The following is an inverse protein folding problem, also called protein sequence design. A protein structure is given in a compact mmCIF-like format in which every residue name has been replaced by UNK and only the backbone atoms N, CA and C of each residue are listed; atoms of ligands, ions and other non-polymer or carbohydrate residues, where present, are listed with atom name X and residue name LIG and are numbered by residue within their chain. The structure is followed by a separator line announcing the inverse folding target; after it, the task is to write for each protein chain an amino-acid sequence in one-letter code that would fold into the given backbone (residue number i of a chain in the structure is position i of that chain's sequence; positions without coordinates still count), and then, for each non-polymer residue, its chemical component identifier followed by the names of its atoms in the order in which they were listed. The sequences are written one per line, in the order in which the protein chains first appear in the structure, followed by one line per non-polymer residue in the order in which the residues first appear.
data_IF_224043565486
#
_entry.id   IF_224043565486
#
_cell.length_a   1.000
_cell.length_b   1.000
_cell.length_c   1.000
_cell.angle_alpha   90.00
_cell.angle_beta   90.00
_cell.angle_gamma   90.00
#
_symmetry.space_group_name_H-M   'P 1'
#
loop_
_entity.id
_entity.type
_entity.pdbx_description
1 polymer ?
#
# COMPACT_ATOMS: atom_id res chain seq x y z
N UNK A 1 -12.94 -16.70 41.54
CA UNK A 1 -12.69 -17.93 40.72
C UNK A 1 -13.47 -17.50 39.26
N UNK A 2 -12.43 -17.01 38.29
CA UNK A 2 -12.60 -16.31 37.02
C UNK A 2 -12.66 -17.49 36.13
N UNK A 3 -13.77 -17.76 35.83
CA UNK A 3 -13.48 -18.63 34.69
C UNK A 3 -13.53 -18.65 33.28
N UNK A 4 -12.59 -18.92 32.81
CA UNK A 4 -12.30 -19.29 31.14
C UNK A 4 -12.39 -20.42 30.78
N UNK A 5 -13.48 -20.41 30.46
CA UNK A 5 -13.59 -22.43 29.75
C UNK A 5 -12.53 -22.39 28.44
N UNK A 6 -12.02 -23.34 28.85
CA UNK A 6 -10.39 -23.75 27.89
C UNK A 6 -10.87 -24.18 26.48
N UNK A 7 -12.42 -24.28 26.18
CA UNK A 7 -12.82 -24.96 24.69
C UNK A 7 -13.53 -23.26 24.33
N UNK A 8 -13.35 -22.38 24.51
CA UNK A 8 -13.94 -21.12 23.87
C UNK A 8 -12.44 -20.55 23.38
N UNK A 9 -10.93 -21.02 23.76
CA UNK A 9 -10.09 -20.23 22.90
C UNK A 9 -9.27 -21.16 21.97
N UNK A 10 -9.65 -20.86 20.46
CA UNK A 10 -8.80 -21.58 19.59
C UNK A 10 -7.73 -20.89 19.57
N UNK A 11 -6.32 -21.35 20.39
CA UNK A 11 -5.34 -21.06 19.49
C UNK A 11 -5.09 -20.94 17.87
N UNK A 12 -4.93 -20.23 17.17
CA UNK A 12 -5.10 -19.63 15.79
C UNK A 12 -3.32 -19.80 15.03
N UNK A 13 -2.41 -19.99 16.04
CA UNK A 13 -0.67 -20.43 16.09
C UNK A 13 0.00 -20.88 17.20
N UNK A 14 0.56 -22.06 16.70
CA UNK A 14 1.72 -22.49 18.21
C UNK A 14 2.66 -21.68 17.54
N UNK A 15 3.34 -20.81 18.99
CA UNK A 15 4.36 -20.16 18.07
C UNK A 15 5.83 -21.13 19.43
N UNK A 16 7.01 -21.57 18.38
CA UNK A 16 7.60 -21.92 19.10
C UNK A 16 8.72 -21.05 20.01
N UNK A 17 8.68 -21.55 21.35
CA UNK A 17 9.11 -20.46 22.26
C UNK A 17 10.68 -21.03 22.53
N UNK A 18 11.65 -19.10 22.02
CA UNK A 18 13.16 -19.68 21.43
C UNK A 18 13.75 -20.75 22.70
N UNK A 19 14.73 -21.01 22.76
CA UNK A 19 15.81 -21.80 23.78
C UNK A 19 16.16 -20.61 24.76
N UNK A 20 16.28 -19.40 24.31
CA UNK A 20 16.92 -18.57 25.21
C UNK A 20 15.79 -17.89 26.00
N UNK A 21 14.21 -17.72 25.89
CA UNK A 21 13.43 -17.40 26.75
C UNK A 21 13.06 -18.98 27.62
N UNK A 22 12.86 -20.07 27.11
CA UNK A 22 13.13 -21.57 28.27
C UNK A 22 14.11 -21.50 28.77
N UNK A 23 15.22 -21.07 28.49
CA UNK A 23 16.64 -20.83 29.79
C UNK A 23 16.11 -19.83 30.43
N UNK A 24 16.09 -18.78 30.45
CA UNK A 24 15.65 -17.27 31.12
C UNK A 24 14.56 -17.75 32.26
N UNK A 25 13.49 -18.43 31.93
CA UNK A 25 12.42 -19.04 33.06
C UNK A 25 12.73 -20.12 33.39
N UNK A 26 13.38 -20.96 33.13
CA UNK A 26 14.42 -21.97 34.02
C UNK A 26 15.85 -21.71 34.85
N UNK A 27 16.08 -20.29 34.87
CA UNK A 27 16.95 -19.75 35.79
C UNK A 27 16.20 -19.01 36.51
N UNK A 28 14.87 -18.93 36.99
CA UNK A 28 14.26 -17.81 37.72
C UNK A 28 14.20 -18.15 38.96
N UNK A 29 14.08 -19.73 39.32
CA UNK A 29 13.76 -20.38 40.88
C UNK A 29 13.60 -21.60 40.70
N UNK A 30 14.23 -22.02 42.19
CA UNK A 30 14.67 -23.43 42.72
C UNK A 30 13.30 -24.49 42.31
N UNK A 31 12.25 -24.28 41.74
CA UNK A 31 11.06 -25.55 42.20
C UNK A 31 11.24 -26.41 40.64
N UNK A 32 11.49 -27.48 40.82
CA UNK A 32 11.91 -28.20 38.99
C UNK A 32 10.43 -28.71 39.08
N UNK A 33 9.39 -28.44 39.09
CA UNK A 33 7.83 -28.91 38.87
C UNK A 33 6.77 -27.69 38.76
N UNK A 34 7.32 -26.99 38.09
CA UNK A 34 5.77 -26.26 37.26
C UNK A 34 5.71 -26.53 36.24
N UNK A 35 4.53 -26.71 35.65
CA UNK A 35 3.98 -26.34 34.40
C UNK A 35 4.20 -24.95 33.70
N UNK A 36 4.87 -25.65 32.23
CA UNK A 36 4.42 -23.64 31.61
C UNK A 36 3.16 -22.89 31.80
N UNK A 37 3.07 -21.96 32.84
CA UNK A 37 1.67 -21.50 32.88
C UNK A 37 1.22 -21.27 31.29
N UNK A 38 -0.28 -22.07 31.26
CA UNK A 38 -1.34 -22.52 30.29
C UNK A 38 -1.35 -20.39 30.06
N UNK A 39 -0.83 -19.72 30.60
CA UNK A 39 -0.97 -18.15 30.43
C UNK A 39 0.35 -17.53 31.17
N UNK A 40 1.17 -17.34 30.16
CA UNK A 40 2.32 -16.65 30.59
C UNK A 40 1.87 -14.98 30.45
N UNK A 41 1.48 -14.56 30.68
CA UNK A 41 1.14 -13.08 30.62
C UNK A 41 2.57 -12.05 31.65
N UNK A 42 2.82 -10.80 30.84
CA UNK A 42 3.88 -10.31 31.07
C UNK A 42 4.40 -9.46 30.72
N UNK A 43 4.66 -8.03 30.11
CA UNK A 43 5.59 -7.23 29.32
C UNK A 43 7.22 -8.11 29.24
N UNK A 44 7.18 -8.36 30.13
CA UNK A 44 9.07 -9.09 30.70
C UNK A 44 9.04 -10.33 30.40
N UNK A 45 7.91 -11.09 29.84
CA UNK A 45 8.32 -12.37 29.14
C UNK A 45 8.36 -12.43 27.56
N UNK A 46 7.57 -11.67 27.08
CA UNK A 46 7.87 -11.07 25.67
C UNK A 46 8.63 -10.25 25.18
N UNK A 47 9.72 -9.56 26.15
CA UNK A 47 10.48 -8.71 26.33
C UNK A 47 11.50 -10.16 25.88
N UNK A 48 12.17 -11.13 26.98
CA UNK A 48 12.65 -11.88 26.65
C UNK A 48 12.40 -13.30 25.41
N UNK A 49 11.49 -12.70 24.82
CA UNK A 49 11.40 -13.85 23.38
C UNK A 49 11.66 -12.75 22.53
N UNK A 50 11.99 -11.29 22.72
CA UNK A 50 12.71 -10.44 21.42
C UNK A 50 11.35 -9.62 21.82
N UNK A 51 10.40 -9.77 22.16
CA UNK A 51 9.36 -8.46 21.79
C UNK A 51 9.33 -6.75 21.86
N UNK A 52 9.38 -6.44 21.01
CA UNK A 52 9.41 -4.82 21.35
C UNK A 52 8.04 -4.28 22.05
N UNK A 53 7.84 -3.08 22.54
CA UNK A 53 6.92 -2.44 22.91
C UNK A 53 6.80 -0.85 22.72
N UNK A 54 5.39 -0.28 22.20
CA UNK A 54 5.43 0.82 21.99
C UNK A 54 3.98 1.20 22.16
N UNK A 55 3.67 2.37 22.65
CA UNK A 55 2.24 2.90 22.85
C UNK A 55 1.83 4.29 21.56
N UNK A 56 0.89 3.70 20.92
CA UNK A 56 0.47 4.83 19.85
C UNK A 56 -0.95 5.21 20.00
N UNK A 57 -1.36 6.54 20.02
CA UNK A 57 -2.43 6.53 20.56
C UNK A 57 -3.32 6.82 21.26
N UNK A 58 -2.56 5.81 22.43
CA UNK A 58 -3.19 5.61 24.06
C UNK A 58 -3.34 4.06 23.84
N UNK A 59 -3.19 3.64 22.58
CA UNK A 59 -3.39 2.11 22.95
C UNK A 59 -1.88 1.35 22.59
N UNK A 60 -1.15 -0.06 23.52
CA UNK A 60 -0.35 -0.37 23.91
C UNK A 60 -0.30 -1.47 22.40
N UNK A 61 0.89 -1.21 21.69
CA UNK A 61 1.03 -2.44 20.84
C UNK A 61 2.58 -3.12 21.05
N UNK A 62 2.68 -4.11 20.69
CA UNK A 62 3.71 -5.62 20.85
C UNK A 62 4.12 -5.81 19.48
N UNK A 63 5.30 -5.65 19.04
CA UNK A 63 5.81 -6.58 18.19
C UNK A 63 6.68 -7.68 18.33
N UNK A 64 6.26 -8.63 17.81
CA UNK A 64 7.08 -9.84 18.13
C UNK A 64 6.96 -10.82 16.52
N UNK A 65 8.66 -10.99 16.00
CA UNK A 65 8.45 -11.64 15.16
C UNK A 65 8.02 -11.55 14.07
N UNK A 66 8.14 -9.65 13.47
CA UNK A 66 8.12 -8.92 12.47
C UNK A 66 6.03 -9.08 13.02
N UNK A 67 5.06 -9.61 13.57
CA UNK A 67 3.42 -9.73 13.91
C UNK A 67 3.80 -8.62 14.89
N UNK A 68 2.37 -7.50 14.74
CA UNK A 68 1.48 -6.60 15.86
C UNK A 68 0.83 -6.91 16.50
N UNK A 69 0.72 -6.84 17.27
CA UNK A 69 -0.48 -7.19 18.46
C UNK A 69 -0.96 -6.02 19.10
N UNK A 70 -1.77 -5.53 19.22
CA UNK A 70 -2.91 -4.98 20.20
C UNK A 70 -2.92 -5.66 21.85
N UNK A 71 -2.64 -4.75 22.83
CA UNK A 71 -2.17 -5.47 24.15
C UNK A 71 -2.93 -4.58 25.33
N UNK A 72 -3.38 -5.14 26.13
CA UNK A 72 -4.23 -4.56 26.84
C UNK A 72 -3.28 -4.82 28.33
N UNK A 73 -2.94 -4.17 29.21
CA UNK A 73 -1.94 -4.55 30.34
C UNK A 73 -3.03 -5.67 31.09
N UNK A 74 -4.14 -4.60 31.36
CA UNK A 74 -5.04 -5.26 32.73
C UNK A 74 -5.89 -5.94 32.24
N UNK A 75 -5.87 -6.92 30.88
CA UNK A 75 -6.89 -7.74 30.32
C UNK A 75 -6.07 -9.19 29.88
N UNK A 76 -6.38 -10.34 30.51
CA UNK A 76 -5.93 -11.58 30.54
C UNK A 76 -6.27 -11.49 29.06
N UNK A 77 -5.80 -12.58 28.36
CA UNK A 77 -6.06 -12.75 26.86
C UNK A 77 -5.80 -11.54 25.75
N UNK A 78 -5.64 -10.57 26.14
CA UNK A 78 -6.13 -9.31 25.31
C UNK A 78 -5.08 -9.18 24.15
N UNK A 79 -4.33 -9.86 23.57
CA UNK A 79 -3.25 -9.68 22.89
C UNK A 79 -3.81 -10.52 21.01
N UNK A 80 -4.57 -9.31 20.87
CA UNK A 80 -5.00 -9.21 19.37
C UNK A 80 -3.70 -9.70 17.95
N UNK A 81 -3.70 -10.17 17.49
CA UNK A 81 -3.09 -9.98 16.06
C UNK A 81 -3.51 -8.97 15.27
N UNK A 82 -3.32 -7.63 14.77
CA UNK A 82 -3.21 -6.27 14.32
C UNK A 82 -3.09 -6.93 12.72
N UNK A 83 -1.65 -6.68 12.91
CA UNK A 83 -1.44 -6.89 11.36
C UNK A 83 0.52 -7.60 10.99
N UNK A 84 0.57 -7.90 10.27
CA UNK A 84 1.51 -8.14 10.13
C UNK A 84 2.56 -7.27 9.11
N UNK A 85 4.15 -6.94 9.68
CA UNK A 85 5.23 -5.98 9.02
C UNK A 85 6.38 -6.62 9.18
N UNK A 86 7.19 -5.71 8.43
CA UNK A 86 8.51 -6.61 7.93
C UNK A 86 8.83 -7.63 6.23
N UNK A 87 9.58 -8.21 5.97
CA UNK A 87 9.55 -9.19 5.30
C UNK A 87 8.98 -10.40 5.05
N UNK A 88 8.09 -10.54 6.24
CA UNK A 88 7.13 -12.32 6.06
C UNK A 88 5.82 -11.95 5.55
N UNK A 89 5.09 -10.57 6.15
CA UNK A 89 4.62 -9.68 5.52
C UNK A 89 4.25 -9.55 3.98
N UNK A 90 5.45 -9.21 3.40
CA UNK A 90 5.80 -9.09 2.41
C UNK A 90 5.60 -10.57 1.35
N UNK A 91 6.80 -11.31 1.96
CA UNK A 91 6.40 -12.36 0.92
C UNK A 91 4.87 -12.89 1.06
N UNK A 92 4.48 -13.36 1.97
CA UNK A 92 3.05 -13.57 1.67
C UNK A 92 2.21 -12.46 0.92
N UNK A 93 2.75 -11.78 0.43
CA UNK A 93 1.90 -10.44 -0.57
C UNK A 93 2.43 -11.04 -1.81
N UNK A 94 3.58 -10.61 -1.83
CA UNK A 94 4.15 -11.49 -2.79
C UNK A 94 3.98 -13.16 -3.89
N UNK A 95 4.12 -13.93 -2.72
CA UNK A 95 3.37 -14.88 -3.11
C UNK A 95 1.68 -14.64 -3.52
N UNK A 96 0.84 -14.17 -3.26
CA UNK A 96 -0.18 -13.56 -3.87
C UNK A 96 0.19 -13.60 -4.81
N UNK A 97 0.49 -12.63 -5.13
CA UNK A 97 1.16 -11.60 -6.49
C UNK A 97 1.83 -12.06 -8.07
N UNK A 98 2.94 -13.30 -7.70
CA UNK A 98 3.15 -13.83 -8.60
C UNK A 98 4.50 -13.29 -9.31
N UNK A 99 5.19 -12.34 -8.53
CA UNK A 99 6.45 -11.69 -8.50
C UNK A 99 7.62 -12.16 -8.39
N UNK A 100 8.70 -12.60 -9.25
CA UNK A 100 9.93 -13.22 -8.71
C UNK A 100 10.74 -11.66 -8.23
N UNK A 101 11.37 -11.63 -7.17
CA UNK A 101 12.97 -11.28 -7.00
C UNK A 101 13.71 -11.82 -5.75
N UNK A 102 15.02 -11.40 -5.82
CA UNK A 102 15.91 -12.07 -5.12
C UNK A 102 16.14 -11.48 -3.34
N UNK A 103 15.80 -12.12 -2.68
CA UNK A 103 15.65 -11.70 -1.58
C UNK A 103 17.30 -11.03 -1.37
N UNK A 104 17.51 -9.84 -0.69
CA UNK A 104 18.77 -9.64 0.61
C UNK A 104 18.05 -9.09 1.55
N UNK A 105 18.31 -9.47 2.55
CA UNK A 105 17.95 -9.46 4.15
C UNK A 105 18.08 -8.08 4.41
N UNK A 106 17.73 -7.35 5.70
CA UNK A 106 17.75 -5.65 6.54
C UNK A 106 19.23 -6.11 6.63
N UNK A 107 19.07 -4.90 6.34
CA UNK A 107 20.67 -4.73 6.22
C UNK A 107 21.27 -3.01 6.97
N UNK A 108 22.42 -2.99 7.64
CA UNK A 108 22.99 -1.73 7.96
C UNK A 108 23.14 -0.72 7.06
N UNK A 109 22.55 0.16 7.04
CA UNK A 109 22.34 1.56 5.90
C UNK A 109 21.01 1.23 5.55
N UNK A 110 19.81 0.52 6.05
CA UNK A 110 18.41 0.78 5.61
C UNK A 110 17.68 2.29 5.49
N UNK A 111 18.64 3.39 5.46
CA UNK A 111 17.96 4.31 5.84
C UNK A 111 18.06 4.87 4.11
N UNK A 112 19.44 4.58 3.86
CA UNK A 112 19.39 5.18 1.79
C UNK A 112 18.25 3.97 1.29
N UNK A 113 17.79 2.45 1.56
CA UNK A 113 16.70 1.81 0.98
C UNK A 113 15.73 2.57 1.03
N UNK A 114 15.12 3.23 2.12
CA UNK A 114 13.85 3.44 3.07
C UNK A 114 14.02 4.85 1.80
N UNK A 115 14.73 5.43 1.74
CA UNK A 115 15.04 6.84 1.20
C UNK A 115 14.68 7.10 -0.37
N UNK A 116 15.57 5.45 -1.15
CA UNK A 116 15.42 5.42 -2.46
C UNK A 116 13.68 4.63 -2.53
N UNK A 117 13.44 3.98 -1.64
CA UNK A 117 11.80 3.45 -1.85
C UNK A 117 10.79 4.82 -1.90
N UNK A 118 11.04 5.66 -1.22
CA UNK A 118 10.39 6.64 -0.65
C UNK A 118 10.17 7.94 -2.17
N UNK A 119 11.75 7.82 -2.68
CA UNK A 119 11.82 8.77 -3.95
C UNK A 119 11.54 8.38 -5.18
N UNK A 120 11.33 6.94 -4.67
CA UNK A 120 10.47 6.20 -6.28
C UNK A 120 9.23 6.28 -5.87
N UNK A 121 8.83 6.03 -5.24
CA UNK A 121 7.18 6.32 -4.86
C UNK A 121 6.87 7.58 -5.13
N UNK A 122 7.72 8.82 -4.67
CA UNK A 122 7.42 9.89 -5.21
C UNK A 122 6.95 10.11 -6.13
N UNK A 123 8.22 9.71 -7.01
CA UNK A 123 8.60 10.15 -8.57
C UNK A 123 6.99 9.32 -8.95
N UNK A 124 6.76 8.30 -9.00
CA UNK A 124 5.51 7.18 -9.62
C UNK A 124 4.10 8.12 -9.33
N UNK A 125 3.75 8.70 -8.18
CA UNK A 125 2.90 9.80 -8.04
C UNK A 125 2.67 10.63 -9.11
N UNK A 126 4.27 11.21 -8.73
CA UNK A 126 3.96 12.42 -10.16
C UNK A 126 3.80 12.05 -11.42
N UNK A 127 4.37 10.75 -12.21
CA UNK A 127 4.16 9.97 -13.26
C UNK A 127 2.63 9.51 -13.56
N UNK A 128 1.78 9.36 -12.56
CA UNK A 128 0.56 9.28 -12.31
C UNK A 128 -0.20 9.94 -12.72
N UNK A 129 -0.03 11.54 -11.92
CA UNK A 129 -0.71 12.84 -12.25
C UNK A 129 -0.23 13.25 -13.41
N UNK A 130 0.88 13.07 -14.11
CA UNK A 130 1.39 13.12 -15.31
C UNK A 130 0.36 12.61 -16.85
N UNK A 131 0.28 11.13 -16.35
CA UNK A 131 -0.68 10.65 -17.38
C UNK A 131 -1.96 11.01 -17.35
N UNK A 132 -2.50 11.64 -16.06
CA UNK A 132 -3.74 11.61 -15.72
C UNK A 132 -4.24 12.98 -16.16
N UNK A 133 -2.84 14.20 -16.37
CA UNK A 133 -3.23 15.48 -16.54
C UNK A 133 -3.41 15.84 -18.39
N UNK A 134 -1.84 14.41 -19.16
CA UNK A 134 -2.15 14.45 -20.36
C UNK A 134 -3.33 13.67 -21.27
N UNK A 135 -4.21 12.56 -20.20
CA UNK A 135 -5.11 12.35 -20.79
C UNK A 135 -6.44 13.08 -21.44
N UNK A 136 -6.42 13.19 -22.50
CA UNK A 136 -7.54 14.50 -22.65
C UNK A 136 -9.44 13.58 -22.79
N UNK A 137 -9.24 12.14 -23.13
CA UNK A 137 -10.54 11.07 -23.07
C UNK A 137 -10.84 11.43 -21.32
N UNK A 138 -10.10 11.23 -20.58
CA UNK A 138 -10.58 11.67 -18.84
C UNK A 138 -10.85 12.98 -18.51
N UNK A 139 -10.88 13.96 -19.35
CA UNK A 139 -10.95 15.36 -19.12
C UNK A 139 -12.18 15.62 -19.03
N UNK A 140 -13.54 15.07 -19.49
CA UNK A 140 -14.06 16.16 -20.38
C UNK A 140 -15.65 15.11 -19.93
N UNK A 141 -16.23 15.61 -18.81
CA UNK A 141 -17.46 15.36 -18.72
C UNK A 141 -18.28 16.65 -19.62
N UNK A 142 -19.41 16.80 -19.93
CA UNK A 142 -20.35 17.18 -21.09
C UNK A 142 -20.41 18.84 -20.33
N UNK A 143 -20.28 18.59 -18.98
CA UNK A 143 -20.18 20.11 -18.11
C UNK A 143 -19.28 20.73 -18.22
N UNK A 144 -17.93 20.35 -18.41
CA UNK A 144 -16.98 21.33 -18.13
C UNK A 144 -16.44 20.83 -19.88
N UNK A 145 -16.59 20.91 -20.33
CA UNK A 145 -16.46 21.06 -22.05
C UNK A 145 -16.84 22.73 -22.36
N UNK A 146 -17.69 23.27 -21.69
CA UNK A 146 -17.71 24.73 -22.10
C UNK A 146 -16.59 25.35 -21.39
N UNK A 147 -15.79 24.93 -20.27
CA UNK A 147 -14.68 25.84 -19.67
C UNK A 147 -13.17 25.92 -20.22
N UNK A 148 -13.07 24.57 -21.23
CA UNK A 148 -11.94 24.26 -22.08
C UNK A 148 -12.36 24.59 -23.22
N UNK A 149 -10.85 25.39 -24.39
CA UNK A 149 -11.63 25.73 -25.58
C UNK A 149 -10.58 25.34 -26.29
N UNK A 150 -9.08 24.77 -25.58
CA UNK A 150 -8.46 23.87 -26.63
C UNK A 150 -7.64 22.67 -25.05
N UNK A 151 -7.36 21.52 -26.01
CA UNK A 151 -6.59 20.21 -24.93
C UNK A 151 -5.14 21.10 -23.81
N UNK A 152 -4.66 21.98 -24.75
CA UNK A 152 -4.12 22.61 -23.50
C UNK A 152 -4.70 23.63 -22.64
N UNK A 153 -5.90 24.05 -22.86
CA UNK A 153 -6.36 24.97 -21.37
C UNK A 153 -6.98 23.79 -20.79
N UNK A 154 -7.36 22.65 -20.83
CA UNK A 154 -7.65 21.38 -20.54
C UNK A 154 -6.52 21.01 -19.66
N UNK A 155 -5.60 20.53 -20.16
CA UNK A 155 -3.72 20.23 -19.48
C UNK A 155 -3.88 21.22 -18.51
N UNK A 156 -4.02 22.40 -18.81
CA UNK A 156 -3.49 23.75 -17.77
C UNK A 156 -5.00 23.47 -16.34
N UNK A 157 -5.50 23.64 -16.87
CA UNK A 157 -6.81 22.73 -16.27
C UNK A 157 -6.33 21.51 -14.63
N UNK A 158 -5.97 20.47 -15.30
CA UNK A 158 -5.84 19.21 -14.46
C UNK A 158 -4.43 19.59 -13.66
N UNK A 159 -3.80 20.30 -14.17
CA UNK A 159 -2.19 20.70 -13.47
C UNK A 159 -2.88 21.40 -12.36
N UNK A 160 -4.03 22.35 -11.79
CA UNK A 160 -4.10 23.01 -10.92
C UNK A 160 -5.69 21.68 -9.70
N UNK A 161 -5.48 20.91 -10.47
CA UNK A 161 -6.63 20.08 -9.74
C UNK A 161 -5.59 19.05 -8.68
N UNK A 162 -6.32 18.86 -7.20
CA UNK A 162 -5.83 17.54 -6.50
C UNK A 162 -6.25 16.28 -6.87
N UNK A 163 -5.43 15.46 -6.78
CA UNK A 163 -5.60 13.68 -7.69
C UNK A 163 -7.49 13.28 -7.02
N UNK A 164 -7.86 13.91 -5.84
CA UNK A 164 -9.04 13.25 -5.70
C UNK A 164 -9.92 13.98 -6.30
N UNK A 165 -9.52 15.22 -6.45
CA UNK A 165 -10.67 16.14 -7.74
C UNK A 165 -10.72 15.75 -9.60
N UNK A 166 -9.21 15.51 -9.60
CA UNK A 166 -9.21 14.53 -10.93
C UNK A 166 -9.65 13.11 -10.85
N UNK A 167 -10.03 12.58 -10.38
CA UNK A 167 -10.39 10.96 -9.98
C UNK A 167 -12.18 11.01 -9.89
N UNK A 168 -12.51 12.53 -9.17
CA UNK A 168 -14.08 13.08 -9.27
C UNK A 168 -14.24 12.73 -10.75
N UNK A 169 -13.37 13.62 -11.08
CA UNK A 169 -14.35 14.23 -12.91
C UNK A 169 -14.35 13.33 -13.75
N UNK A 170 -13.03 12.27 -13.31
CA UNK A 170 -13.21 10.69 -14.55
C UNK A 170 -14.46 10.55 -13.91
N UNK A 171 -14.96 9.95 -12.74
CA UNK A 171 -16.34 8.98 -12.06
C UNK A 171 -17.28 9.94 -13.09
N UNK A 172 -17.58 11.63 -13.39
CA UNK A 172 -18.42 12.01 -13.39
C UNK A 172 -18.65 11.48 -15.31
N UNK A 173 -17.51 11.22 -15.94
CA UNK A 173 -17.78 10.99 -17.21
C UNK A 173 -17.85 9.42 -17.48
N UNK A 174 -17.26 8.88 -16.82
CA UNK A 174 -16.76 7.23 -16.79
C UNK A 174 -17.34 6.50 -15.76
N UNK A 175 -17.88 5.29 -16.12
CA UNK A 175 -18.10 4.40 -15.20
C UNK A 175 -16.44 3.28 -14.87
N UNK A 176 -16.40 3.36 -13.95
CA UNK A 176 -14.91 2.50 -13.95
C UNK A 176 -15.58 1.39 -13.23
N UNK A 177 -14.47 0.21 -14.00
CA UNK A 177 -14.41 -1.33 -13.61
C UNK A 177 -14.31 -1.33 -11.75
N UNK A 178 -15.49 -1.98 -10.96
CA UNK A 178 -15.22 -1.73 -9.52
C UNK A 178 -13.99 -2.06 -8.82
N UNK A 179 -13.02 -3.24 -9.00
CA UNK A 179 -11.58 -3.17 -8.87
C UNK A 179 -10.57 -2.48 -8.87
N UNK A 180 -10.88 -1.59 -10.62
CA UNK A 180 -9.94 -0.64 -10.51
C UNK A 180 -10.38 0.30 -9.80
N UNK A 181 -11.48 0.37 -9.86
CA UNK A 181 -12.23 2.22 -9.10
C UNK A 181 -11.25 2.00 -7.34
N UNK A 182 -11.66 0.32 -6.71
CA UNK A 182 -11.05 0.42 -5.63
C UNK A 182 -9.89 0.52 -5.31
N UNK A 183 -8.99 0.26 -6.60
CA UNK A 183 -7.82 0.47 -6.28
C UNK A 183 -7.21 2.00 -6.70
N UNK A 184 -7.89 2.60 -6.95
CA UNK A 184 -7.75 4.01 -7.27
C UNK A 184 -7.90 4.74 -5.38
N UNK A 185 -8.81 4.69 -5.11
CA UNK A 185 -9.73 5.02 -3.94
C UNK A 185 -8.28 4.61 -2.81
N UNK A 186 -7.83 3.39 -2.80
CA UNK A 186 -6.76 2.81 -1.71
C UNK A 186 -5.56 3.87 -2.23
N UNK A 187 -5.62 4.02 -3.29
CA UNK A 187 -4.03 4.24 -3.80
C UNK A 187 -4.14 6.06 -3.46
N UNK A 188 -5.41 6.79 -3.43
CA UNK A 188 -5.18 8.22 -3.42
C UNK A 188 -5.27 8.42 -1.01
N UNK A 189 -5.86 7.42 -1.19
CA UNK A 189 -5.49 7.02 0.96
C UNK A 189 -3.95 7.11 1.07
N UNK A 190 -3.32 6.39 0.22
CA UNK A 190 -1.85 5.99 0.36
C UNK A 190 -1.12 6.86 0.06
N UNK A 191 -1.36 7.55 -1.27
CA UNK A 191 -0.63 8.66 -2.12
C UNK A 191 -0.68 9.90 -0.50
N UNK A 192 -1.54 10.07 -0.17
CA UNK A 192 -1.90 11.43 0.89
C UNK A 192 -1.12 10.35 2.60
N UNK A 193 -1.48 9.13 2.79
CA UNK A 193 -0.51 8.94 3.86
C UNK A 193 0.71 9.14 3.33
N UNK A 194 1.82 8.99 2.40
CA UNK A 194 2.81 8.87 1.91
C UNK A 194 3.45 10.59 1.99
N UNK A 195 2.59 11.12 1.32
CA UNK A 195 3.14 13.24 1.64
C UNK A 195 2.51 13.80 2.44
N UNK A 196 1.35 13.53 3.34
CA UNK A 196 1.23 13.74 4.33
C UNK A 196 1.39 13.45 5.91
N UNK A 197 1.65 11.71 5.82
CA UNK A 197 0.75 11.15 7.09
C UNK A 197 2.88 10.27 7.74
N UNK A 198 3.63 10.55 6.67
CA UNK A 198 5.31 9.92 6.84
C UNK A 198 5.81 10.42 8.08
N UNK A 199 5.24 12.17 7.74
CA UNK A 199 6.39 13.09 8.69
C UNK A 199 5.72 12.98 9.75
N UNK A 200 4.75 13.16 9.84
CA UNK A 200 3.88 12.94 11.29
C UNK A 200 3.54 12.32 12.13
N UNK A 201 3.46 11.08 11.61
CA UNK A 201 3.02 9.59 12.18
C UNK A 201 4.39 9.22 13.23
N UNK A 202 4.38 8.91 14.33
CA UNK A 202 5.00 8.15 15.21
C UNK A 202 5.50 6.70 14.93
N UNK A 203 3.59 6.67 14.05
CA UNK A 203 4.16 4.69 13.05
C UNK A 203 5.57 4.10 12.38
N UNK A 204 5.89 5.44 11.46
CA UNK A 204 7.08 5.82 11.00
C UNK A 204 8.40 5.94 10.91
N UNK A 205 8.56 6.41 12.40
CA UNK A 205 9.67 6.75 12.65
C UNK A 205 11.07 5.81 12.13
N UNK A 206 11.87 6.51 11.26
CA UNK A 206 12.82 6.00 10.92
C UNK A 206 14.05 5.42 11.84
N UNK A 207 13.98 6.19 12.71
CA UNK A 207 14.93 6.22 13.53
C UNK A 207 14.71 4.84 14.63
N UNK A 208 13.43 4.15 14.72
CA UNK A 208 13.49 2.85 15.12
C UNK A 208 13.03 2.03 14.13
N UNK A 209 13.70 0.79 14.47
CA UNK A 209 13.27 -0.53 14.22
C UNK A 209 11.89 -0.42 13.88
N UNK A 210 10.96 -0.26 14.62
CA UNK A 210 9.23 -0.26 13.92
C UNK A 210 9.22 0.65 13.45
N UNK A 211 9.69 1.80 13.45
CA UNK A 211 9.05 2.62 11.57
C UNK A 211 9.69 2.43 11.04
N UNK A 212 10.82 1.91 10.76
CA UNK A 212 11.73 1.04 9.44
C UNK A 212 10.99 0.25 8.69
N UNK A 213 10.44 -1.12 9.95
CA UNK A 213 9.84 -1.91 9.06
C UNK A 213 8.48 -1.64 8.60
N UNK A 214 7.27 -0.91 9.58
CA UNK A 214 6.31 -0.20 8.90
C UNK A 214 6.11 0.42 7.66
N UNK A 215 7.75 1.12 7.62
CA UNK A 215 7.73 2.46 6.41
C UNK A 215 8.47 1.18 5.30
N UNK A 216 8.96 0.47 5.57
CA UNK A 216 9.40 -0.73 4.67
C UNK A 216 7.96 -1.15 3.68
N UNK A 217 7.24 -1.63 4.37
CA UNK A 217 5.74 -3.06 4.29
C UNK A 217 5.17 -1.39 3.38
N UNK A 218 4.95 -0.89 4.28
CA UNK A 218 4.00 0.30 3.35
C UNK A 218 4.24 0.38 2.10
N UNK A 219 5.74 0.61 1.74
CA UNK A 219 6.41 1.44 0.70
C UNK A 219 6.50 0.36 -0.61
N UNK A 220 6.39 -1.04 0.24
CA UNK A 220 6.67 -1.78 -0.91
C UNK A 220 4.87 -2.30 -1.10
N UNK A 221 3.79 -2.13 -0.56
CA UNK A 221 2.56 -2.57 -0.38
C UNK A 221 2.44 -1.33 -1.77
N UNK A 222 3.03 0.14 -1.46
CA UNK A 222 2.34 1.21 -2.29
C UNK A 222 3.20 1.27 -3.90
N UNK A 223 4.33 0.61 -3.67
CA UNK A 223 5.17 0.48 -4.91
C UNK A 223 4.02 -0.83 -5.61
N UNK A 224 3.78 -1.94 -5.72
CA UNK A 224 2.96 -2.80 -6.46
C UNK A 224 1.68 -2.08 -6.55
N UNK A 225 1.43 -1.25 -5.64
CA UNK A 225 -0.29 -0.45 -6.21
C UNK A 225 -0.04 0.07 -7.18
N UNK A 226 0.80 1.22 -6.56
CA UNK A 226 0.59 2.10 -7.83
C UNK A 226 1.62 1.57 -9.03
N UNK A 227 2.18 0.64 -9.45
CA UNK A 227 2.71 0.05 -10.60
C UNK A 227 1.36 -0.43 -11.09
N UNK A 228 -0.02 -0.99 -10.71
CA UNK A 228 -1.39 -0.94 -11.28
C UNK A 228 -1.71 0.06 -11.86
N UNK A 229 -2.18 1.18 -10.67
CA UNK A 229 -2.04 2.96 -10.92
C UNK A 229 -1.55 3.39 -11.96
N UNK A 230 -0.31 3.60 -12.32
CA UNK A 230 0.28 3.90 -13.60
C UNK A 230 -0.17 2.96 -14.87
N UNK A 231 -0.38 2.10 -14.33
CA UNK A 231 -0.65 1.01 -15.88
C UNK A 231 -1.73 1.78 -16.41
N UNK A 232 -3.47 1.34 -15.82
CA UNK A 232 -3.92 2.01 -16.38
C UNK A 232 -4.14 3.41 -16.61
N UNK A 233 -3.90 4.66 -15.93
CA UNK A 233 -3.58 5.78 -16.54
C UNK A 233 -2.23 6.18 -17.84
N UNK A 234 -1.89 5.16 -17.67
CA UNK A 234 -0.71 5.19 -19.36
C UNK A 234 -1.40 4.64 -20.51
N UNK A 235 -2.35 3.50 -19.76
CA UNK A 235 -3.02 3.40 -20.88
C UNK A 235 -4.14 3.78 -21.15
N UNK A 236 -4.81 5.04 -20.26
CA UNK A 236 -5.80 5.91 -20.62
C UNK A 236 -5.08 7.03 -22.06
N UNK A 237 -3.54 7.61 -21.61
CA UNK A 237 -2.82 7.89 -21.53
C UNK A 237 -2.43 7.96 -23.65
N UNK A 238 -2.34 6.98 -23.67
CA UNK A 238 -2.25 6.01 -24.96
C UNK A 238 -3.63 5.91 -26.03
N UNK A 239 -4.63 5.55 -25.07
CA UNK A 239 -5.90 5.84 -25.73
C UNK A 239 -6.48 6.94 -25.73
N UNK A 240 -5.59 8.07 -25.83
CA UNK A 240 -6.09 9.28 -25.67
C UNK A 240 -5.38 9.81 -27.43
N UNK A 241 -4.23 9.12 -27.36
CA UNK A 241 -2.86 9.51 -28.63
C UNK A 241 -3.52 8.46 -29.40
N UNK A 242 -4.46 7.52 -29.83
CA UNK A 242 -4.90 6.81 -30.70
C UNK A 242 -6.08 7.32 -31.17
N UNK A 243 -6.99 7.92 -30.41
CA UNK A 243 -7.96 8.44 -30.74
C UNK A 243 -7.80 9.88 -31.76
N UNK A 244 -7.44 10.96 -31.10
CA UNK A 244 -7.10 12.28 -31.79
C UNK A 244 -5.98 11.27 -33.25
N UNK A 245 -5.41 10.47 -33.06
CA UNK A 245 -4.64 9.47 -34.62
C UNK A 245 -5.91 9.12 -35.74
N UNK A 246 -7.21 8.79 -34.98
CA UNK A 246 -7.92 8.06 -35.86
C UNK A 246 -8.64 8.85 -36.33
N UNK A 247 -8.69 10.18 -35.70
CA UNK A 247 -9.50 11.36 -36.08
C UNK A 247 -9.18 12.17 -37.06
N UNK A 248 -7.95 12.72 -36.16
CA UNK A 248 -7.27 14.27 -37.11
C UNK A 248 -5.80 13.74 -37.85
N UNK A 249 -5.64 11.94 -38.75
CA UNK A 249 -4.57 11.72 -39.13
C UNK A 249 -3.33 11.68 -37.75
N UNK A 250 -2.05 11.16 -38.81
CA UNK A 250 -1.24 11.01 -37.91
C UNK A 250 -0.60 12.27 -38.82
N UNK A 251 0.36 13.41 -37.88
CA UNK A 251 1.30 14.91 -37.98
C UNK A 251 2.35 14.20 -39.50
N UNK A 252 2.87 14.82 -39.97
CA UNK A 252 4.07 15.06 -41.00
C UNK A 252 5.07 14.40 -40.05
N UNK A 253 6.32 13.51 -40.00
CA UNK A 253 7.23 13.70 -39.89
C UNK A 253 6.94 12.84 -38.60
N UNK A 254 5.68 12.14 -38.43
CA UNK A 254 5.70 10.68 -37.35
C UNK A 254 6.02 9.84 -37.83
N UNK A 255 6.61 8.76 -37.22
CA UNK A 255 6.48 7.35 -37.92
C UNK A 255 4.34 6.61 -37.92
N UNK A 256 4.47 5.90 -39.03
CA UNK A 256 2.88 5.45 -39.27
C UNK A 256 3.02 4.42 -38.19
N UNK A 257 4.09 4.01 -37.80
CA UNK A 257 3.61 3.04 -36.61
C UNK A 257 3.96 3.93 -35.28
N UNK A 258 2.54 3.86 -34.61
CA UNK A 258 3.14 5.10 -33.40
C UNK A 258 3.24 4.09 -31.87
N UNK A 259 2.82 2.84 -31.96
CA UNK A 259 2.41 2.07 -31.31
C UNK A 259 3.06 0.78 -31.26
N UNK A 260 4.18 0.31 -30.19
CA UNK A 260 4.96 -1.00 -30.01
C UNK A 260 3.43 -2.18 -29.47
N UNK A 261 3.83 -3.18 -29.39
CA UNK A 261 2.84 -4.67 -29.57
C UNK A 261 2.41 -4.21 -27.75
N UNK A 262 3.17 -3.57 -26.47
CA UNK A 262 2.76 -3.64 -25.26
C UNK A 262 2.12 -2.46 -25.47
N UNK A 263 2.04 -1.25 -25.98
CA UNK A 263 1.25 0.02 -26.31
C UNK A 263 -0.22 -0.34 -26.38
N UNK A 264 -0.29 -1.18 -27.56
CA UNK A 264 -1.47 -1.66 -27.99
C UNK A 264 -2.22 -2.58 -27.06
N UNK A 265 -1.55 -3.07 -26.42
CA UNK A 265 -2.29 -3.92 -25.51
C UNK A 265 -3.04 -3.29 -24.08
N UNK A 266 -1.96 -2.02 -23.66
CA UNK A 266 -2.25 -1.12 -22.62
C UNK A 266 -3.81 0.12 -23.84
N UNK A 267 -3.87 -0.12 -24.70
CA UNK A 267 -5.14 0.92 -25.25
C UNK A 267 -6.02 0.09 -25.38
N UNK A 268 -5.89 -1.43 -24.84
CA UNK A 268 -6.79 -2.29 -24.99
C UNK A 268 -7.47 -2.23 -23.09
N UNK A 269 -6.38 -2.82 -22.70
CA UNK A 269 -6.73 -2.55 -21.20
C UNK A 269 -7.69 -1.07 -20.78
N UNK A 270 -7.45 0.24 -21.71
CA UNK A 270 -8.28 1.04 -21.30
C UNK A 270 -9.50 1.14 -21.27
N UNK A 271 -9.77 0.38 -22.55
CA UNK A 271 -11.55 -0.18 -22.91
C UNK A 271 -12.30 -0.98 -21.84
N UNK A 272 -11.13 -2.06 -21.23
CA UNK A 272 -11.59 -3.22 -20.48
C UNK A 272 -11.94 -2.47 -18.93
N UNK A 273 -11.25 -0.77 -18.58
CA UNK A 273 -10.95 0.00 -17.21
C UNK A 273 -12.60 0.69 -17.19
N UNK A 274 -12.49 1.67 -18.27
CA UNK A 274 -13.23 2.66 -18.65
C UNK A 274 -14.39 2.60 -19.53
N UNK A 275 -15.39 2.88 -19.01
CA UNK A 275 -17.26 2.95 -20.05
C UNK A 275 -17.25 4.26 -19.90
N UNK A 276 -17.89 5.04 -20.95
CA UNK A 276 -17.99 6.14 -21.35
C UNK A 276 -19.82 6.04 -20.36
N UNK A 277 -19.88 6.96 -19.49
CA UNK A 277 -21.44 6.84 -18.96
C UNK A 277 -22.50 7.40 -20.48
N UNK A 278 -23.84 6.71 -20.58
CA UNK A 278 -24.48 7.10 -21.13
C UNK A 278 -24.89 8.48 -21.77
N UNK A 279 -24.92 9.21 -20.35
CA UNK A 279 -24.94 11.10 -20.29
C UNK A 279 -23.37 11.96 -20.59
N UNK A 280 -22.97 11.02 -20.69
CA UNK A 280 -21.10 11.89 -21.46
C UNK A 280 -20.68 11.36 -23.17
N UNK A 281 -21.66 10.60 -23.50
CA UNK A 281 -21.47 10.78 -24.81
C UNK A 281 -22.36 11.90 -25.69
#
# INVERSE_FOLDING_TARGET
MNGFDPDEVKATRIMRVTERAVRAYRRGKEFKERPWPWYVYGKRFFEHLGANFRTIKGQEEMLLADVVYEVDEYVPCSMRRVRDIGQEALDELEATAGLEYHDEDMWPGSEIHLITALGMSLVRCQQIEDYIAKSFLLGISRKQKSQYTTIDDLRNGWKKKTLGNMLRCIEEAWEIEPLVKANFQLFLANRNALVHGLTTSEKFDIRTRWGQLELWSFLRFFDIQSRIVKQAFRASYYASIQFAVQHFGTPDGIPKKLFNKKQIEEIRMFFEFFSPKAEAI
#
